data_IF_215660481369
#
_entry.id   IF_215660481369
#
_cell.length_a   1.000
_cell.length_b   1.000
_cell.length_c   1.000
_cell.angle_alpha   90.00
_cell.angle_beta   90.00
_cell.angle_gamma   90.00
#
_symmetry.space_group_name_H-M   'P 1'
#
loop_
_entity.id
_entity.type
_entity.pdbx_description
1 polymer ?
2 polymer ?
3 non-polymer ?
4 water ?
#
# COMPACT_ATOMS: atom_id res chain seq x y z
N UNK A 1 11.94 31.91 -8.45
CA UNK A 1 13.38 32.28 -8.27
C UNK A 1 14.03 31.71 -7.00
N UNK A 2 13.32 31.77 -5.87
CA UNK A 2 13.81 31.20 -4.62
C UNK A 2 13.82 29.67 -4.62
N UNK A 3 12.83 29.06 -5.28
CA UNK A 3 12.80 27.61 -5.47
C UNK A 3 13.87 27.11 -6.45
N UNK A 4 14.14 27.91 -7.49
CA UNK A 4 15.22 27.62 -8.43
C UNK A 4 16.57 27.56 -7.71
N UNK A 5 16.81 28.54 -6.82
CA UNK A 5 18.00 28.56 -5.95
C UNK A 5 18.16 27.27 -5.14
N UNK A 6 17.06 26.79 -4.56
CA UNK A 6 17.06 25.55 -3.76
C UNK A 6 17.26 24.29 -4.60
N UNK A 7 16.58 24.22 -5.74
CA UNK A 7 16.72 23.07 -6.66
C UNK A 7 18.10 22.96 -7.31
N UNK A 8 18.72 24.11 -7.57
CA UNK A 8 20.09 24.15 -8.13
C UNK A 8 21.14 23.59 -7.16
N UNK A 9 20.98 23.88 -5.87
CA UNK A 9 21.85 23.31 -4.83
C UNK A 9 21.79 21.78 -4.77
N UNK A 10 20.59 21.22 -4.98
CA UNK A 10 20.40 19.77 -5.04
C UNK A 10 21.06 19.19 -6.30
N UNK A 11 20.75 19.77 -7.45
CA UNK A 11 21.33 19.34 -8.74
C UNK A 11 22.86 19.49 -8.78
N UNK A 12 23.38 20.54 -8.16
CA UNK A 12 24.83 20.74 -8.03
C UNK A 12 25.49 19.63 -7.22
N UNK A 13 24.85 19.24 -6.12
CA UNK A 13 25.30 18.12 -5.29
C UNK A 13 25.16 16.77 -5.99
N UNK A 14 24.06 16.59 -6.73
CA UNK A 14 23.83 15.37 -7.52
C UNK A 14 24.92 15.16 -8.58
N UNK A 15 25.31 16.23 -9.25
CA UNK A 15 26.40 16.20 -10.23
C UNK A 15 27.76 15.94 -9.57
N UNK A 16 27.96 16.50 -8.38
CA UNK A 16 29.17 16.23 -7.58
C UNK A 16 29.27 14.76 -7.19
N UNK A 17 28.13 14.14 -6.88
CA UNK A 17 28.07 12.71 -6.53
C UNK A 17 28.35 11.80 -7.73
N UNK A 18 27.79 12.14 -8.89
CA UNK A 18 28.00 11.35 -10.11
C UNK A 18 29.44 11.44 -10.63
N UNK A 19 30.10 12.59 -10.40
CA UNK A 19 31.53 12.74 -10.68
C UNK A 19 32.39 11.77 -9.86
N UNK A 20 32.01 11.60 -8.60
CA UNK A 20 32.67 10.63 -7.70
C UNK A 20 32.35 9.17 -8.09
N UNK A 21 31.09 8.90 -8.44
CA UNK A 21 30.64 7.55 -8.81
C UNK A 21 31.35 6.99 -10.05
N UNK A 22 31.58 7.85 -11.04
CA UNK A 22 32.34 7.46 -12.25
C UNK A 22 33.81 7.19 -11.94
N UNK A 23 34.39 7.97 -11.04
CA UNK A 23 35.79 7.77 -10.62
C UNK A 23 35.93 6.52 -9.74
N UNK A 24 35.28 6.55 -8.58
CA UNK A 24 35.37 5.45 -7.61
C UNK A 24 34.41 4.32 -7.97
N UNK A 35 34.68 10.87 -1.42
CA UNK A 35 33.25 10.67 -1.21
C UNK A 35 32.59 11.95 -0.65
N UNK A 36 31.87 12.71 -1.51
CA UNK A 36 31.18 13.91 -1.04
C UNK A 36 30.08 13.63 -0.01
N UNK A 37 30.07 14.41 1.08
CA UNK A 37 29.07 14.28 2.14
C UNK A 37 27.99 15.38 1.99
N UNK A 38 26.73 15.05 2.33
CA UNK A 38 25.63 16.02 2.20
C UNK A 38 25.65 17.15 3.24
N UNK A 39 26.19 16.89 4.44
CA UNK A 39 26.27 17.89 5.50
C UNK A 39 27.13 19.12 5.14
N UNK A 40 28.17 18.90 4.34
CA UNK A 40 29.08 19.96 3.91
C UNK A 40 28.45 20.92 2.90
N UNK A 41 27.64 20.39 1.99
CA UNK A 41 26.98 21.18 0.94
C UNK A 41 25.65 21.84 1.36
N UNK A 42 25.17 21.55 2.57
CA UNK A 42 23.93 22.14 3.12
C UNK A 42 22.69 21.71 2.32
N UNK A 43 22.52 20.39 2.22
CA UNK A 43 21.47 19.77 1.40
C UNK A 43 20.20 19.48 2.20
N UNK A 44 20.35 18.95 3.41
CA UNK A 44 19.19 18.57 4.24
C UNK A 44 18.31 19.75 4.66
N UNK A 45 18.90 20.93 4.92
CA UNK A 45 18.09 22.15 5.10
C UNK A 45 17.37 22.60 3.83
N UNK A 46 18.02 22.47 2.67
CA UNK A 46 17.43 22.89 1.39
C UNK A 46 16.23 22.04 0.99
N UNK A 47 16.38 20.71 1.07
CA UNK A 47 15.29 19.78 0.79
C UNK A 47 14.16 19.85 1.83
N UNK A 48 14.49 20.21 3.07
CA UNK A 48 13.49 20.41 4.13
C UNK A 48 12.53 21.56 3.82
N UNK A 49 13.04 22.62 3.17
CA UNK A 49 12.19 23.73 2.71
C UNK A 49 11.28 23.25 1.57
N UNK A 50 11.85 22.55 0.59
CA UNK A 50 11.10 21.98 -0.54
C UNK A 50 10.05 20.96 -0.10
N UNK A 51 10.36 20.17 0.94
CA UNK A 51 9.39 19.27 1.57
C UNK A 51 8.16 20.05 2.05
N UNK A 52 8.40 21.17 2.71
CA UNK A 52 7.33 22.03 3.22
C UNK A 52 6.61 22.80 2.10
N UNK A 53 7.37 23.28 1.11
CA UNK A 53 6.78 23.97 -0.05
C UNK A 53 5.90 23.06 -0.92
N UNK A 54 6.19 21.76 -0.94
CA UNK A 54 5.44 20.79 -1.77
C UNK A 54 3.99 20.54 -1.34
N UNK A 55 3.62 20.94 -0.13
CA UNK A 55 2.22 20.84 0.33
C UNK A 55 1.27 21.77 -0.42
N UNK A 56 1.72 22.99 -0.72
CA UNK A 56 0.91 23.96 -1.45
C UNK A 56 0.80 23.62 -2.93
N UNK A 57 -0.38 23.83 -3.50
CA UNK A 57 -0.67 23.46 -4.89
C UNK A 57 -0.01 24.38 -5.91
N UNK A 58 -0.03 25.69 -5.63
CA UNK A 58 0.62 26.69 -6.49
C UNK A 58 2.15 26.53 -6.51
N UNK A 59 2.74 26.14 -5.38
CA UNK A 59 4.17 25.85 -5.30
C UNK A 59 4.55 24.55 -6.04
N UNK A 60 3.65 23.56 -6.05
CA UNK A 60 3.87 22.32 -6.83
C UNK A 60 3.91 22.58 -8.34
N UNK A 61 3.06 23.49 -8.82
CA UNK A 61 3.07 23.89 -10.23
C UNK A 61 4.39 24.55 -10.62
N UNK A 62 4.95 25.36 -9.71
CA UNK A 62 6.26 25.98 -9.90
C UNK A 62 7.41 24.96 -9.90
N UNK A 63 7.29 23.91 -9.08
CA UNK A 63 8.27 22.81 -9.07
C UNK A 63 8.27 22.00 -10.37
N UNK A 64 7.07 21.68 -10.86
CA UNK A 64 6.91 20.85 -12.06
C UNK A 64 7.47 21.51 -13.34
N UNK A 65 7.36 22.84 -13.42
CA UNK A 65 7.96 23.60 -14.53
C UNK A 65 9.49 23.56 -14.47
N UNK A 66 10.04 23.76 -13.29
CA UNK A 66 11.50 23.79 -13.07
C UNK A 66 12.15 22.40 -12.88
N UNK A 67 11.37 21.32 -12.98
CA UNK A 67 11.90 19.96 -12.90
C UNK A 67 12.26 19.55 -11.48
N UNK A 68 11.36 19.86 -10.54
CA UNK A 68 11.59 19.61 -9.11
C UNK A 68 11.51 18.15 -8.71
N UNK A 69 10.59 17.41 -9.32
CA UNK A 69 10.44 15.98 -9.07
C UNK A 69 11.67 15.18 -9.49
N UNK A 70 12.30 15.59 -10.59
CA UNK A 70 13.48 14.90 -11.11
C UNK A 70 14.72 15.13 -10.23
N UNK A 71 14.88 16.36 -9.72
CA UNK A 71 16.01 16.70 -8.85
C UNK A 71 15.94 16.02 -7.49
N UNK A 72 14.75 16.02 -6.88
CA UNK A 72 14.53 15.41 -5.56
C UNK A 72 14.63 13.88 -5.63
N UNK A 73 14.10 13.29 -6.70
CA UNK A 73 14.17 11.84 -6.90
C UNK A 73 15.60 11.33 -7.07
N UNK A 74 16.40 12.05 -7.85
CA UNK A 74 17.82 11.71 -8.07
C UNK A 74 18.69 11.92 -6.81
N UNK A 75 18.32 12.89 -5.99
CA UNK A 75 18.97 13.11 -4.68
C UNK A 75 18.73 11.90 -3.76
N UNK A 76 17.48 11.45 -3.71
CA UNK A 76 17.11 10.24 -2.98
C UNK A 76 17.78 8.99 -3.56
N UNK A 77 17.83 8.92 -4.89
CA UNK A 77 18.45 7.79 -5.60
C UNK A 77 19.94 7.66 -5.28
N UNK A 78 20.68 8.75 -5.50
CA UNK A 78 22.14 8.74 -5.37
C UNK A 78 22.63 8.51 -3.93
N UNK A 79 21.89 9.02 -2.95
CA UNK A 79 22.22 8.84 -1.54
C UNK A 79 22.02 7.39 -1.07
N UNK A 80 20.97 6.74 -1.57
CA UNK A 80 20.71 5.33 -1.30
C UNK A 80 21.79 4.42 -1.90
N UNK A 81 22.24 4.74 -3.11
CA UNK A 81 23.31 4.00 -3.79
C UNK A 81 24.67 4.16 -3.12
N UNK A 82 24.95 5.36 -2.59
CA UNK A 82 26.23 5.67 -1.95
C UNK A 82 26.36 5.03 -0.56
N UNK A 83 25.49 5.44 0.36
CA UNK A 83 25.57 5.03 1.77
C UNK A 83 24.88 3.71 2.10
N UNK A 84 23.96 3.26 1.25
CA UNK A 84 23.26 1.98 1.46
C UNK A 84 22.15 2.11 2.49
N UNK A 85 22.04 1.10 3.37
CA UNK A 85 21.04 1.08 4.43
C UNK A 85 21.66 1.53 5.76
N UNK A 86 22.15 2.78 5.77
CA UNK A 86 22.85 3.34 6.92
C UNK A 86 21.90 3.74 8.06
N UNK A 87 22.42 3.74 9.28
CA UNK A 87 21.71 4.24 10.47
C UNK A 87 22.06 5.72 10.78
N UNK A 88 22.84 6.36 9.92
CA UNK A 88 23.20 7.77 10.07
C UNK A 88 21.96 8.65 10.03
N UNK A 89 21.86 9.57 11.00
CA UNK A 89 20.69 10.45 11.14
C UNK A 89 20.56 11.41 9.96
N UNK A 90 21.67 11.98 9.51
CA UNK A 90 21.67 12.97 8.44
C UNK A 90 21.27 12.36 7.08
N UNK A 91 21.66 11.10 6.85
CA UNK A 91 21.29 10.37 5.64
C UNK A 91 19.80 10.00 5.63
N UNK A 92 19.29 9.51 6.76
CA UNK A 92 17.88 9.09 6.87
C UNK A 92 16.93 10.29 6.82
N UNK A 93 17.26 11.34 7.57
CA UNK A 93 16.48 12.58 7.59
C UNK A 93 16.40 13.24 6.20
N UNK A 94 17.47 13.15 5.43
CA UNK A 94 17.49 13.61 4.04
C UNK A 94 16.55 12.80 3.15
N UNK A 95 16.58 11.48 3.31
CA UNK A 95 15.71 10.57 2.58
C UNK A 95 14.23 10.70 2.99
N UNK A 96 13.98 11.05 4.25
CA UNK A 96 12.62 11.28 4.74
C UNK A 96 12.01 12.53 4.09
N UNK A 97 12.70 13.66 4.17
CA UNK A 97 12.23 14.92 3.58
C UNK A 97 12.10 14.86 2.05
N UNK A 98 12.98 14.09 1.40
CA UNK A 98 12.91 13.87 -0.05
C UNK A 98 11.67 13.06 -0.44
N UNK A 99 11.44 11.96 0.27
CA UNK A 99 10.29 11.09 0.03
C UNK A 99 8.95 11.75 0.33
N UNK A 100 8.90 12.59 1.36
CA UNK A 100 7.70 13.37 1.69
C UNK A 100 7.34 14.38 0.60
N UNK A 101 8.36 14.95 -0.06
CA UNK A 101 8.16 15.86 -1.19
C UNK A 101 7.64 15.13 -2.42
N UNK A 102 8.21 13.96 -2.71
CA UNK A 102 7.78 13.13 -3.84
C UNK A 102 6.35 12.61 -3.70
N UNK A 103 5.95 12.30 -2.46
CA UNK A 103 4.57 11.90 -2.16
C UNK A 103 3.58 12.99 -2.56
N UNK A 104 3.88 14.23 -2.17
CA UNK A 104 3.03 15.38 -2.47
C UNK A 104 3.01 15.71 -3.97
N UNK A 105 4.16 15.58 -4.62
CA UNK A 105 4.27 15.81 -6.06
C UNK A 105 3.53 14.74 -6.89
N UNK A 106 3.58 13.49 -6.44
CA UNK A 106 2.85 12.39 -7.10
C UNK A 106 1.33 12.44 -6.85
N UNK A 107 0.90 13.08 -5.76
CA UNK A 107 -0.52 13.17 -5.40
C UNK A 107 -1.34 13.97 -6.42
N UNK A 108 -2.17 13.25 -7.18
CA UNK A 108 -3.12 13.87 -8.11
C UNK A 108 -2.44 14.46 -9.34
N UNK A 109 -1.51 13.70 -9.91
CA UNK A 109 -0.76 14.13 -11.09
C UNK A 109 -0.28 12.90 -11.86
N UNK A 110 -1.02 12.52 -12.89
CA UNK A 110 -0.75 11.32 -13.69
C UNK A 110 0.62 11.33 -14.37
N UNK A 111 1.06 12.52 -14.80
CA UNK A 111 2.38 12.69 -15.43
C UNK A 111 3.52 12.41 -14.45
N UNK A 112 3.41 12.98 -13.25
CA UNK A 112 4.42 12.79 -12.20
C UNK A 112 4.53 11.35 -11.70
N UNK A 113 3.39 10.63 -11.67
CA UNK A 113 3.38 9.20 -11.34
C UNK A 113 4.19 8.41 -12.37
N UNK A 114 3.92 8.66 -13.65
CA UNK A 114 4.64 8.04 -14.76
C UNK A 114 6.13 8.39 -14.80
N UNK A 115 6.44 9.65 -14.48
CA UNK A 115 7.83 10.14 -14.49
C UNK A 115 8.69 9.44 -13.44
N UNK A 116 8.19 9.36 -12.21
CA UNK A 116 8.91 8.70 -11.13
C UNK A 116 9.02 7.18 -11.33
N UNK A 117 7.98 6.58 -11.92
CA UNK A 117 8.01 5.17 -12.31
C UNK A 117 9.04 4.91 -13.41
N UNK A 118 9.07 5.77 -14.42
CA UNK A 118 10.01 5.65 -15.55
C UNK A 118 11.48 5.75 -15.11
N UNK A 119 11.76 6.54 -14.08
CA UNK A 119 13.08 6.60 -13.46
C UNK A 119 13.34 5.33 -12.66
N UNK A 120 13.75 4.27 -13.36
CA UNK A 120 13.87 2.93 -12.77
C UNK A 120 15.01 2.79 -11.76
N UNK A 121 16.04 3.63 -11.86
CA UNK A 121 17.11 3.69 -10.86
C UNK A 121 16.60 4.13 -9.50
N UNK A 122 15.72 5.13 -9.49
CA UNK A 122 15.11 5.64 -8.27
C UNK A 122 14.10 4.66 -7.65
N UNK A 123 13.36 3.95 -8.50
CA UNK A 123 12.36 2.97 -8.04
C UNK A 123 12.99 1.79 -7.29
N UNK A 124 14.12 1.29 -7.80
CA UNK A 124 14.90 0.25 -7.10
C UNK A 124 15.46 0.78 -5.77
N UNK A 125 15.91 2.03 -5.78
CA UNK A 125 16.40 2.70 -4.56
C UNK A 125 15.31 2.89 -3.51
N UNK A 126 14.07 3.16 -3.95
CA UNK A 126 12.93 3.32 -3.04
C UNK A 126 12.55 2.02 -2.33
N UNK A 127 12.39 0.94 -3.10
CA UNK A 127 11.94 -0.35 -2.58
C UNK A 127 12.91 -0.95 -1.56
N UNK A 128 14.21 -0.72 -1.76
CA UNK A 128 15.25 -1.22 -0.84
C UNK A 128 15.19 -0.63 0.58
N UNK A 129 14.64 0.57 0.71
CA UNK A 129 14.55 1.26 2.01
C UNK A 129 13.47 0.72 2.97
N UNK A 130 12.60 -0.17 2.49
CA UNK A 130 11.60 -0.81 3.35
C UNK A 130 12.19 -1.75 4.42
N UNK A 131 13.40 -2.28 4.16
CA UNK A 131 14.13 -3.09 5.14
C UNK A 131 14.91 -2.28 6.20
N UNK A 132 14.90 -0.95 6.09
CA UNK A 132 15.59 -0.07 7.03
C UNK A 132 15.05 -0.17 8.46
N UNK A 133 15.91 0.12 9.44
CA UNK A 133 15.54 0.05 10.86
C UNK A 133 14.57 1.16 11.29
N UNK A 134 14.67 2.32 10.64
CA UNK A 134 13.76 3.43 10.92
C UNK A 134 12.38 3.16 10.30
N UNK A 135 11.37 2.97 11.17
CA UNK A 135 9.99 2.77 10.74
C UNK A 135 9.34 4.05 10.20
N UNK A 136 9.88 5.21 10.58
CA UNK A 136 9.48 6.49 9.98
C UNK A 136 9.82 6.51 8.48
N UNK A 137 11.02 6.03 8.14
CA UNK A 137 11.44 5.91 6.74
C UNK A 137 10.59 4.91 5.95
N UNK A 138 10.20 3.81 6.60
CA UNK A 138 9.27 2.83 6.02
C UNK A 138 7.91 3.46 5.71
N UNK A 139 7.43 4.31 6.62
CA UNK A 139 6.16 5.02 6.45
C UNK A 139 6.18 6.01 5.28
N UNK A 140 7.31 6.70 5.10
CA UNK A 140 7.50 7.67 4.00
C UNK A 140 7.58 6.96 2.65
N UNK A 141 8.33 5.85 2.60
CA UNK A 141 8.49 5.06 1.37
C UNK A 141 7.16 4.44 0.92
N UNK A 142 6.41 3.90 1.88
CA UNK A 142 5.09 3.32 1.62
C UNK A 142 4.06 4.35 1.12
N UNK A 143 4.18 5.59 1.61
CA UNK A 143 3.33 6.70 1.17
C UNK A 143 3.55 7.08 -0.30
N UNK A 144 4.79 7.00 -0.77
CA UNK A 144 5.13 7.27 -2.17
C UNK A 144 4.54 6.18 -3.07
N UNK A 145 4.73 4.92 -2.67
CA UNK A 145 4.23 3.77 -3.44
C UNK A 145 2.69 3.68 -3.48
N UNK A 146 2.03 4.28 -2.48
CA UNK A 146 0.56 4.38 -2.46
C UNK A 146 0.04 5.24 -3.61
N UNK A 147 0.64 6.42 -3.78
CA UNK A 147 0.24 7.36 -4.84
C UNK A 147 0.60 6.85 -6.24
N UNK A 148 1.76 6.21 -6.37
CA UNK A 148 2.19 5.62 -7.64
C UNK A 148 1.29 4.46 -8.09
N UNK A 149 0.93 3.60 -7.13
CA UNK A 149 0.01 2.48 -7.39
C UNK A 149 -1.43 2.92 -7.70
N UNK A 150 -1.84 4.07 -7.17
CA UNK A 150 -3.19 4.60 -7.42
C UNK A 150 -3.26 5.24 -8.82
N UNK A 151 -4.21 4.78 -9.63
CA UNK A 151 -4.42 5.24 -11.00
C UNK A 151 -3.14 5.16 -11.86
N UNK A 152 -2.50 3.99 -11.80
CA UNK A 152 -1.28 3.74 -12.54
C UNK A 152 -1.59 3.38 -13.98
N UNK A 153 -0.83 3.97 -14.92
CA UNK A 153 -0.89 3.57 -16.33
C UNK A 153 -0.27 2.18 -16.54
N UNK A 154 -0.42 1.64 -17.74
CA UNK A 154 0.02 0.27 -18.06
C UNK A 154 1.52 0.08 -17.79
N UNK A 155 2.33 1.05 -18.20
CA UNK A 155 3.79 1.00 -17.97
C UNK A 155 4.15 1.13 -16.49
N UNK A 156 3.44 1.99 -15.77
CA UNK A 156 3.64 2.17 -14.32
C UNK A 156 3.25 0.94 -13.52
N UNK A 157 2.18 0.26 -13.93
CA UNK A 157 1.78 -1.02 -13.34
C UNK A 157 2.85 -2.10 -13.53
N UNK A 158 3.34 -2.22 -14.77
CA UNK A 158 4.39 -3.18 -15.10
C UNK A 158 5.72 -2.92 -14.40
N UNK A 159 6.06 -1.64 -14.22
CA UNK A 159 7.29 -1.25 -13.53
C UNK A 159 7.25 -1.56 -12.03
N UNK A 160 6.11 -1.30 -11.40
CA UNK A 160 5.90 -1.62 -9.97
C UNK A 160 6.02 -3.12 -9.67
N UNK A 161 5.55 -3.95 -10.61
CA UNK A 161 5.72 -5.40 -10.52
C UNK A 161 7.17 -5.84 -10.76
N UNK A 162 7.82 -5.19 -11.73
CA UNK A 162 9.23 -5.48 -12.09
C UNK A 162 10.19 -5.25 -10.92
N UNK A 163 10.08 -4.09 -10.28
CA UNK A 163 10.93 -3.73 -9.13
C UNK A 163 10.68 -4.57 -7.88
N UNK A 164 9.49 -5.17 -7.78
CA UNK A 164 9.15 -6.09 -6.69
C UNK A 164 8.69 -5.37 -5.44
N UNK A 165 7.80 -4.40 -5.62
CA UNK A 165 7.24 -3.62 -4.51
C UNK A 165 6.19 -4.39 -3.70
N UNK A 166 5.55 -5.38 -4.33
CA UNK A 166 4.47 -6.14 -3.71
C UNK A 166 5.00 -7.05 -2.60
N UNK A 167 6.01 -7.84 -2.92
CA UNK A 167 6.64 -8.73 -1.94
C UNK A 167 7.46 -7.99 -0.89
N UNK A 168 8.07 -6.86 -1.28
CA UNK A 168 8.84 -6.02 -0.36
C UNK A 168 7.98 -5.35 0.71
N UNK A 169 6.81 -4.85 0.31
CA UNK A 169 5.85 -4.22 1.24
C UNK A 169 5.18 -5.23 2.17
N UNK A 170 4.86 -6.41 1.66
CA UNK A 170 4.23 -7.48 2.45
C UNK A 170 5.21 -8.05 3.49
N UNK A 171 6.45 -8.30 3.06
CA UNK A 171 7.53 -8.72 3.98
C UNK A 171 7.84 -7.65 5.04
N UNK A 172 7.81 -6.39 4.62
CA UNK A 172 7.97 -5.25 5.53
C UNK A 172 6.84 -5.20 6.58
N UNK A 173 5.60 -5.34 6.11
CA UNK A 173 4.40 -5.24 6.96
C UNK A 173 4.38 -6.18 8.17
N UNK A 174 5.00 -7.36 8.04
CA UNK A 174 5.09 -8.34 9.13
C UNK A 174 5.89 -7.81 10.33
N UNK A 175 6.99 -7.13 10.06
CA UNK A 175 7.88 -6.61 11.11
C UNK A 175 7.58 -5.17 11.57
N UNK A 176 6.56 -4.53 10.99
CA UNK A 176 6.14 -3.18 11.40
C UNK A 176 5.54 -3.21 12.81
N UNK A 177 5.84 -2.16 13.59
CA UNK A 177 5.37 -2.03 14.97
C UNK A 177 4.36 -0.88 15.10
N UNK A 178 4.75 0.31 14.63
CA UNK A 178 3.90 1.50 14.71
C UNK A 178 2.71 1.45 13.75
N UNK A 179 1.62 2.10 14.15
CA UNK A 179 0.37 2.11 13.39
C UNK A 179 0.44 2.98 12.13
N UNK A 180 1.10 4.14 12.26
CA UNK A 180 1.28 5.08 11.14
C UNK A 180 2.03 4.46 9.96
N UNK A 181 3.08 3.68 10.27
CA UNK A 181 3.82 2.91 9.27
C UNK A 181 2.94 1.83 8.64
N UNK A 182 2.25 1.07 9.49
CA UNK A 182 1.39 -0.04 9.04
C UNK A 182 0.23 0.41 8.14
N UNK A 183 -0.29 1.62 8.39
CA UNK A 183 -1.36 2.19 7.56
C UNK A 183 -0.89 2.41 6.13
N UNK A 184 0.24 3.11 5.97
CA UNK A 184 0.79 3.44 4.66
C UNK A 184 1.20 2.21 3.85
N UNK A 185 1.71 1.17 4.53
CA UNK A 185 2.13 -0.07 3.88
C UNK A 185 0.92 -0.85 3.35
N UNK A 186 -0.09 -1.02 4.20
CA UNK A 186 -1.33 -1.70 3.82
C UNK A 186 -2.16 -0.90 2.80
N UNK A 187 -2.04 0.44 2.84
CA UNK A 187 -2.66 1.30 1.82
C UNK A 187 -2.07 1.06 0.42
N UNK A 188 -0.75 0.91 0.36
CA UNK A 188 -0.05 0.63 -0.89
C UNK A 188 -0.36 -0.77 -1.44
N UNK A 189 -0.38 -1.77 -0.55
CA UNK A 189 -0.71 -3.15 -0.92
C UNK A 189 -2.16 -3.32 -1.42
N UNK A 190 -3.08 -2.54 -0.85
CA UNK A 190 -4.48 -2.55 -1.27
C UNK A 190 -4.63 -2.00 -2.70
N UNK A 191 -3.92 -0.91 -2.99
CA UNK A 191 -3.84 -0.36 -4.35
C UNK A 191 -3.12 -1.30 -5.32
N UNK A 192 -2.01 -1.90 -4.86
CA UNK A 192 -1.23 -2.84 -5.68
C UNK A 192 -1.98 -4.15 -5.98
N UNK A 193 -2.76 -4.63 -5.02
CA UNK A 193 -3.53 -5.87 -5.19
C UNK A 193 -4.61 -5.78 -6.29
N UNK A 194 -5.14 -4.58 -6.52
CA UNK A 194 -6.20 -4.36 -7.51
C UNK A 194 -5.72 -4.29 -8.98
N UNK A 195 -4.41 -4.21 -9.21
CA UNK A 195 -3.87 -4.05 -10.56
C UNK A 195 -4.07 -5.29 -11.44
N UNK A 196 -3.62 -6.44 -10.95
CA UNK A 196 -3.66 -7.69 -11.73
C UNK A 196 -3.65 -8.93 -10.85
N UNK A 197 -3.93 -10.07 -11.48
CA UNK A 197 -3.92 -11.39 -10.81
C UNK A 197 -2.55 -11.81 -10.28
N UNK A 198 -1.49 -11.43 -10.97
CA UNK A 198 -0.12 -11.77 -10.58
C UNK A 198 0.34 -10.99 -9.34
N UNK A 199 -0.17 -9.77 -9.18
CA UNK A 199 0.07 -8.97 -7.97
C UNK A 199 -0.59 -9.60 -6.74
N UNK A 200 -1.77 -10.19 -6.94
CA UNK A 200 -2.50 -10.90 -5.87
C UNK A 200 -1.77 -12.18 -5.44
N UNK A 201 -1.21 -12.89 -6.41
CA UNK A 201 -0.43 -14.12 -6.15
C UNK A 201 0.83 -13.84 -5.34
N UNK A 202 1.51 -12.75 -5.65
CA UNK A 202 2.73 -12.33 -4.93
C UNK A 202 2.47 -12.05 -3.45
N UNK A 203 1.29 -11.53 -3.12
CA UNK A 203 0.89 -11.27 -1.73
C UNK A 203 0.69 -12.59 -0.99
N UNK A 204 -0.06 -13.50 -1.59
CA UNK A 204 -0.32 -14.82 -1.02
C UNK A 204 0.93 -15.72 -0.96
N UNK A 205 1.86 -15.51 -1.89
CA UNK A 205 3.11 -16.28 -1.96
C UNK A 205 4.08 -16.03 -0.79
N UNK A 206 4.01 -14.84 -0.19
CA UNK A 206 4.86 -14.51 0.97
C UNK A 206 4.43 -15.36 2.17
N UNK A 207 5.41 -15.89 2.89
CA UNK A 207 5.18 -16.82 4.00
C UNK A 207 4.62 -16.10 5.22
N UNK A 208 3.49 -16.57 5.74
CA UNK A 208 2.79 -15.95 6.87
C UNK A 208 2.10 -14.63 6.54
N UNK A 209 1.83 -14.38 5.26
CA UNK A 209 1.21 -13.14 4.80
C UNK A 209 -0.30 -13.19 5.02
N UNK A 210 -0.92 -14.31 4.62
CA UNK A 210 -2.35 -14.53 4.80
C UNK A 210 -2.75 -14.57 6.28
N UNK A 211 -1.88 -15.14 7.12
CA UNK A 211 -2.08 -15.13 8.57
C UNK A 211 -2.08 -13.72 9.16
N UNK A 212 -1.23 -12.85 8.62
CA UNK A 212 -1.17 -11.43 9.03
C UNK A 212 -2.42 -10.65 8.61
N UNK A 213 -2.87 -10.87 7.38
CA UNK A 213 -4.06 -10.18 6.85
C UNK A 213 -5.36 -10.58 7.57
N UNK A 214 -5.44 -11.82 8.05
CA UNK A 214 -6.55 -12.26 8.92
C UNK A 214 -6.45 -11.60 10.29
N UNK A 215 -5.22 -11.45 10.81
CA UNK A 215 -4.96 -10.77 12.08
C UNK A 215 -5.35 -9.29 12.11
N UNK A 216 -5.21 -8.61 10.97
CA UNK A 216 -5.59 -7.20 10.86
C UNK A 216 -7.11 -6.94 10.93
N UNK A 217 -7.91 -7.97 10.70
CA UNK A 217 -9.38 -7.88 10.81
C UNK A 217 -9.83 -7.54 12.24
N UNK A 218 -9.16 -8.13 13.23
CA UNK A 218 -9.43 -7.87 14.65
C UNK A 218 -8.30 -7.03 15.28
N UNK A 219 -7.88 -5.99 14.57
CA UNK A 219 -6.75 -5.15 15.01
C UNK A 219 -7.20 -4.18 16.11
N UNK A 220 -6.45 -4.15 17.20
CA UNK A 220 -6.73 -3.24 18.33
C UNK A 220 -6.01 -1.91 18.08
N UNK A 221 -6.77 -0.93 17.60
CA UNK A 221 -6.22 0.38 17.23
C UNK A 221 -5.92 1.23 18.47
N UNK A 222 -4.89 2.06 18.37
CA UNK A 222 -4.48 2.96 19.46
C UNK A 222 -5.43 4.16 19.52
N UNK A 223 -5.55 4.87 18.41
CA UNK A 223 -6.51 5.97 18.26
C UNK A 223 -7.85 5.42 17.76
N UNK A 224 -8.90 6.24 17.87
CA UNK A 224 -10.25 5.85 17.44
C UNK A 224 -10.39 5.96 15.92
N UNK A 225 -9.86 4.96 15.21
CA UNK A 225 -9.92 4.88 13.76
C UNK A 225 -9.97 3.43 13.30
N UNK A 226 -10.61 3.20 12.15
CA UNK A 226 -10.76 1.87 11.56
C UNK A 226 -9.94 1.77 10.26
N UNK A 227 -8.73 2.34 10.28
CA UNK A 227 -7.88 2.41 9.08
C UNK A 227 -7.22 1.08 8.75
N UNK A 228 -6.74 0.37 9.78
CA UNK A 228 -6.00 -0.88 9.62
C UNK A 228 -6.92 -2.05 9.22
N UNK A 229 -8.14 -2.06 9.77
CA UNK A 229 -9.12 -3.10 9.46
C UNK A 229 -9.62 -2.97 8.01
N UNK A 230 -9.91 -1.73 7.59
CA UNK A 230 -10.33 -1.44 6.21
C UNK A 230 -9.23 -1.78 5.19
N UNK A 231 -7.99 -1.43 5.50
CA UNK A 231 -6.85 -1.67 4.61
C UNK A 231 -6.51 -3.15 4.50
N UNK A 232 -6.40 -3.82 5.64
CA UNK A 232 -6.09 -5.26 5.68
C UNK A 232 -7.18 -6.12 5.07
N UNK A 233 -8.42 -5.85 5.45
CA UNK A 233 -9.59 -6.52 4.86
C UNK A 233 -9.82 -6.18 3.40
N UNK A 234 -9.44 -4.96 3.01
CA UNK A 234 -9.50 -4.54 1.62
C UNK A 234 -8.52 -5.27 0.71
N UNK A 235 -7.32 -5.56 1.24
CA UNK A 235 -6.35 -6.41 0.56
C UNK A 235 -6.91 -7.84 0.44
N UNK A 236 -7.49 -8.33 1.52
CA UNK A 236 -8.08 -9.67 1.58
C UNK A 236 -9.21 -9.88 0.56
N UNK A 237 -10.03 -8.85 0.36
CA UNK A 237 -11.13 -8.89 -0.63
C UNK A 237 -10.62 -9.11 -2.06
N UNK A 238 -9.54 -8.41 -2.42
CA UNK A 238 -8.97 -8.49 -3.76
C UNK A 238 -8.34 -9.86 -4.03
N UNK A 239 -7.54 -10.35 -3.08
CA UNK A 239 -6.84 -11.64 -3.22
C UNK A 239 -7.72 -12.89 -2.98
N UNK A 240 -8.92 -12.71 -2.43
CA UNK A 240 -9.83 -13.84 -2.13
C UNK A 240 -10.29 -14.64 -3.35
N UNK A 241 -10.28 -14.01 -4.53
CA UNK A 241 -10.56 -14.71 -5.79
C UNK A 241 -9.55 -15.82 -6.10
N UNK A 242 -8.28 -15.54 -5.81
CA UNK A 242 -7.21 -16.54 -5.95
C UNK A 242 -7.26 -17.59 -4.84
N UNK A 243 -7.57 -17.16 -3.61
CA UNK A 243 -7.69 -18.06 -2.46
C UNK A 243 -8.90 -19.00 -2.61
N UNK A 244 -9.95 -18.51 -3.26
CA UNK A 244 -11.14 -19.33 -3.56
C UNK A 244 -10.83 -20.58 -4.39
N UNK A 245 -9.84 -20.48 -5.28
CA UNK A 245 -9.38 -21.59 -6.12
C UNK A 245 -8.06 -22.17 -5.57
N UNK A 246 -8.01 -22.42 -4.26
CA UNK A 246 -6.79 -22.91 -3.60
C UNK A 246 -7.14 -23.45 -2.20
N UNK A 247 -6.94 -24.75 -1.99
CA UNK A 247 -7.28 -25.40 -0.72
C UNK A 247 -6.30 -25.07 0.42
N UNK A 248 -5.01 -24.91 0.08
CA UNK A 248 -3.96 -24.62 1.07
C UNK A 248 -4.16 -23.27 1.75
N UNK A 249 -4.48 -22.24 0.97
CA UNK A 249 -4.71 -20.89 1.48
C UNK A 249 -6.00 -20.79 2.31
N UNK A 250 -7.03 -21.52 1.90
CA UNK A 250 -8.28 -21.64 2.69
C UNK A 250 -8.04 -22.18 4.10
N UNK A 251 -7.16 -23.17 4.22
CA UNK A 251 -6.83 -23.78 5.52
C UNK A 251 -6.13 -22.81 6.49
N UNK A 252 -5.36 -21.88 5.95
CA UNK A 252 -4.72 -20.83 6.76
C UNK A 252 -5.79 -19.89 7.34
N UNK A 253 -6.81 -19.59 6.54
CA UNK A 253 -7.95 -18.77 7.00
C UNK A 253 -8.81 -19.46 8.07
N UNK A 254 -9.00 -20.77 7.94
CA UNK A 254 -9.80 -21.55 8.91
C UNK A 254 -9.16 -21.59 10.30
N UNK A 255 -7.87 -21.93 10.35
CA UNK A 255 -7.13 -22.03 11.62
C UNK A 255 -6.86 -20.69 12.32
N UNK A 256 -7.05 -19.58 11.62
CA UNK A 256 -7.01 -18.23 12.22
C UNK A 256 -8.41 -17.59 12.38
N UNK A 257 -9.47 -18.36 12.14
CA UNK A 257 -10.86 -17.88 12.20
C UNK A 257 -11.12 -16.65 11.32
N UNK A 258 -11.21 -16.87 10.01
CA UNK A 258 -11.44 -15.78 9.05
C UNK A 258 -12.93 -15.59 8.78
N UNK A 259 -13.60 -16.69 8.41
CA UNK A 259 -15.03 -16.67 8.08
C UNK A 259 -15.89 -16.21 9.25
N UNK A 260 -15.53 -16.65 10.45
CA UNK A 260 -16.23 -16.25 11.69
C UNK A 260 -16.03 -14.76 12.00
N UNK A 261 -14.84 -14.24 11.69
CA UNK A 261 -14.54 -12.80 11.83
C UNK A 261 -15.27 -11.95 10.79
N UNK A 262 -15.26 -12.40 9.54
CA UNK A 262 -15.92 -11.66 8.44
C UNK A 262 -17.44 -11.52 8.61
N UNK A 263 -18.05 -12.45 9.34
CA UNK A 263 -19.47 -12.34 9.72
C UNK A 263 -19.72 -11.24 10.74
N UNK A 264 -18.80 -11.07 11.70
CA UNK A 264 -18.86 -9.96 12.66
C UNK A 264 -18.69 -8.60 11.98
N UNK A 265 -17.89 -8.57 10.92
CA UNK A 265 -17.67 -7.36 10.11
C UNK A 265 -18.92 -6.86 9.35
N UNK A 266 -19.91 -7.72 9.16
CA UNK A 266 -21.20 -7.33 8.56
C UNK A 266 -22.01 -6.37 9.45
N UNK A 267 -21.86 -6.51 10.77
CA UNK A 267 -22.53 -5.63 11.74
C UNK A 267 -21.90 -4.22 11.85
N UNK A 268 -20.68 -4.05 11.34
CA UNK A 268 -19.93 -2.80 11.50
C UNK A 268 -20.62 -1.59 10.87
N UNK A 269 -20.46 -0.43 11.50
CA UNK A 269 -21.01 0.83 11.01
C UNK A 269 -20.21 1.40 9.83
N UNK A 270 -18.93 1.00 9.73
CA UNK A 270 -18.09 1.37 8.59
C UNK A 270 -18.56 0.64 7.33
N UNK A 271 -19.01 1.41 6.34
CA UNK A 271 -19.50 0.86 5.07
C UNK A 271 -18.40 0.19 4.24
N UNK A 272 -17.15 0.63 4.42
CA UNK A 272 -15.99 0.02 3.78
C UNK A 272 -15.73 -1.40 4.29
N UNK A 273 -15.81 -1.58 5.61
CA UNK A 273 -15.60 -2.89 6.25
C UNK A 273 -16.70 -3.90 5.83
N UNK A 274 -17.94 -3.43 5.78
CA UNK A 274 -19.07 -4.27 5.35
C UNK A 274 -18.93 -4.64 3.87
N UNK A 275 -18.55 -3.66 3.04
CA UNK A 275 -18.31 -3.88 1.62
C UNK A 275 -17.16 -4.85 1.35
N UNK A 276 -16.07 -4.71 2.12
CA UNK A 276 -14.93 -5.64 2.03
C UNK A 276 -15.28 -7.06 2.47
N UNK A 277 -16.11 -7.17 3.50
CA UNK A 277 -16.55 -8.48 4.02
C UNK A 277 -17.44 -9.23 3.04
N UNK A 278 -18.43 -8.53 2.48
CA UNK A 278 -19.33 -9.09 1.46
C UNK A 278 -18.59 -9.54 0.20
N UNK A 279 -17.59 -8.75 -0.20
CA UNK A 279 -16.74 -9.09 -1.35
C UNK A 279 -15.87 -10.31 -1.11
N UNK A 280 -15.32 -10.43 0.11
CA UNK A 280 -14.53 -11.61 0.51
C UNK A 280 -15.41 -12.86 0.61
N UNK A 281 -16.60 -12.71 1.21
CA UNK A 281 -17.56 -13.81 1.34
C UNK A 281 -18.18 -14.27 0.01
N UNK A 282 -18.19 -13.38 -0.99
CA UNK A 282 -18.62 -13.73 -2.36
C UNK A 282 -17.72 -14.82 -2.93
N UNK A 283 -16.41 -14.55 -2.95
CA UNK A 283 -15.43 -15.45 -3.57
C UNK A 283 -15.26 -16.76 -2.79
N UNK A 284 -15.20 -16.68 -1.47
CA UNK A 284 -15.00 -17.86 -0.62
C UNK A 284 -16.20 -18.81 -0.57
N UNK A 285 -17.41 -18.30 -0.78
CA UNK A 285 -18.64 -19.12 -0.76
C UNK A 285 -18.77 -20.07 -1.96
N UNK A 286 -18.11 -19.76 -3.08
CA UNK A 286 -18.20 -20.58 -4.30
C UNK A 286 -17.23 -21.78 -4.27
N UNK A 287 -17.61 -22.83 -5.00
CA UNK A 287 -16.80 -24.05 -5.24
C UNK A 287 -16.04 -24.64 -4.02
N UNK A 288 -16.70 -24.71 -2.87
CA UNK A 288 -16.11 -25.30 -1.67
C UNK A 288 -17.21 -25.74 -0.66
N UNK A 289 -17.59 -27.04 -0.68
CA UNK A 289 -18.59 -27.57 0.26
C UNK A 289 -18.25 -27.45 1.75
N UNK A 290 -16.96 -27.44 2.10
CA UNK A 290 -16.53 -27.36 3.49
C UNK A 290 -16.82 -26.00 4.12
N UNK A 291 -16.32 -24.94 3.48
CA UNK A 291 -16.55 -23.56 3.93
C UNK A 291 -17.99 -23.09 3.71
N UNK A 292 -18.71 -23.71 2.77
CA UNK A 292 -20.14 -23.48 2.59
C UNK A 292 -20.93 -23.93 3.84
N UNK A 293 -20.69 -25.18 4.24
CA UNK A 293 -21.35 -25.75 5.43
C UNK A 293 -21.00 -25.00 6.72
N UNK A 294 -19.75 -24.52 6.80
CA UNK A 294 -19.30 -23.70 7.93
C UNK A 294 -20.06 -22.37 8.04
N UNK A 295 -20.30 -21.72 6.90
CA UNK A 295 -21.07 -20.47 6.86
C UNK A 295 -22.55 -20.65 7.23
N UNK A 296 -23.14 -21.77 6.83
CA UNK A 296 -24.50 -22.12 7.26
C UNK A 296 -24.62 -22.28 8.78
N UNK A 297 -23.63 -22.94 9.38
CA UNK A 297 -23.60 -23.18 10.84
C UNK A 297 -23.38 -21.90 11.64
N UNK A 298 -22.48 -21.03 11.16
CA UNK A 298 -22.19 -19.75 11.82
C UNK A 298 -23.31 -18.69 11.68
N UNK A 299 -24.26 -18.91 10.78
CA UNK A 299 -25.41 -18.02 10.62
C UNK A 299 -25.17 -16.93 9.59
N UNK A 300 -24.63 -17.32 8.44
CA UNK A 300 -24.33 -16.39 7.35
C UNK A 300 -25.58 -16.00 6.56
N UNK A 301 -26.50 -16.95 6.39
CA UNK A 301 -27.71 -16.73 5.59
C UNK A 301 -28.60 -15.64 6.19
N UNK A 302 -28.74 -15.65 7.52
CA UNK A 302 -29.52 -14.64 8.24
C UNK A 302 -28.89 -13.24 8.13
N UNK A 303 -27.58 -13.17 8.36
CA UNK A 303 -26.84 -11.90 8.36
C UNK A 303 -26.75 -11.29 6.95
N UNK A 304 -26.52 -12.14 5.96
CA UNK A 304 -26.47 -11.70 4.56
C UNK A 304 -27.85 -11.27 4.01
N UNK A 305 -28.92 -11.90 4.51
CA UNK A 305 -30.30 -11.54 4.13
C UNK A 305 -30.69 -10.12 4.60
N UNK A 306 -30.07 -9.63 5.67
CA UNK A 306 -30.29 -8.25 6.14
C UNK A 306 -29.69 -7.21 5.18
N UNK A 307 -28.56 -7.54 4.56
CA UNK A 307 -27.83 -6.60 3.69
C UNK A 307 -28.24 -6.59 2.21
N UNK A 308 -29.14 -7.47 1.79
CA UNK A 308 -29.58 -7.51 0.37
C UNK A 308 -30.33 -6.25 -0.07
N UNK A 309 -31.05 -5.62 0.86
CA UNK A 309 -31.79 -4.38 0.59
C UNK A 309 -31.03 -3.11 1.00
N UNK A 310 -29.70 -3.13 0.87
CA UNK A 310 -28.86 -1.98 1.21
C UNK A 310 -28.93 -0.93 0.10
N UNK A 311 -28.76 0.33 0.49
CA UNK A 311 -28.80 1.45 -0.46
C UNK A 311 -27.59 1.47 -1.41
N UNK A 312 -26.44 0.99 -0.93
CA UNK A 312 -25.20 1.00 -1.70
C UNK A 312 -25.11 -0.20 -2.65
N UNK A 313 -24.32 -0.03 -3.71
CA UNK A 313 -24.25 -1.01 -4.79
C UNK A 313 -23.50 -2.28 -4.40
N UNK A 314 -22.26 -2.11 -3.95
CA UNK A 314 -21.35 -3.24 -3.68
C UNK A 314 -21.77 -4.09 -2.48
N UNK A 315 -22.34 -3.45 -1.45
CA UNK A 315 -22.86 -4.16 -0.28
C UNK A 315 -24.07 -5.01 -0.67
N UNK A 316 -24.97 -4.43 -1.46
CA UNK A 316 -26.16 -5.14 -1.98
C UNK A 316 -25.81 -6.26 -2.97
N UNK A 317 -24.83 -6.01 -3.84
CA UNK A 317 -24.38 -6.99 -4.83
C UNK A 317 -23.63 -8.16 -4.20
N UNK A 318 -22.69 -7.84 -3.31
CA UNK A 318 -21.86 -8.85 -2.63
C UNK A 318 -22.61 -9.73 -1.64
N UNK A 319 -23.54 -9.14 -0.88
CA UNK A 319 -24.36 -9.90 0.06
C UNK A 319 -25.35 -10.83 -0.65
N UNK A 320 -25.94 -10.34 -1.74
CA UNK A 320 -26.89 -11.13 -2.55
C UNK A 320 -26.20 -12.28 -3.29
N UNK A 321 -25.02 -12.03 -3.82
CA UNK A 321 -24.25 -13.02 -4.57
C UNK A 321 -23.72 -14.16 -3.69
N UNK A 322 -23.22 -13.79 -2.51
CA UNK A 322 -22.78 -14.78 -1.50
C UNK A 322 -23.94 -15.62 -0.97
N UNK A 323 -25.08 -14.97 -0.75
CA UNK A 323 -26.33 -15.65 -0.38
C UNK A 323 -26.78 -16.64 -1.47
N UNK A 324 -26.60 -16.28 -2.73
CA UNK A 324 -26.91 -17.15 -3.88
C UNK A 324 -26.11 -18.46 -3.82
N UNK A 325 -24.81 -18.33 -3.54
CA UNK A 325 -23.92 -19.51 -3.44
C UNK A 325 -24.29 -20.44 -2.29
N UNK A 326 -24.64 -19.87 -1.14
CA UNK A 326 -25.04 -20.65 0.03
C UNK A 326 -26.41 -21.30 -0.14
N UNK A 327 -27.38 -20.54 -0.62
CA UNK A 327 -28.74 -21.04 -0.86
C UNK A 327 -28.79 -22.13 -1.94
N UNK A 328 -27.96 -21.98 -2.97
CA UNK A 328 -27.84 -22.97 -4.04
C UNK A 328 -27.28 -24.31 -3.54
N UNK A 329 -26.31 -24.24 -2.63
CA UNK A 329 -25.66 -25.43 -2.07
C UNK A 329 -25.99 -25.61 -0.59
N UNK A 330 -27.21 -26.05 -0.31
CA UNK A 330 -27.65 -26.33 1.06
C UNK A 330 -27.05 -27.66 1.53
N UNK A 331 -26.59 -27.73 2.80
CA UNK A 331 -26.12 -29.03 3.33
C UNK A 331 -27.24 -30.07 3.52
N UNK A 332 -26.83 -31.34 3.60
CA UNK A 332 -27.77 -32.45 3.84
C UNK A 332 -28.38 -32.42 5.25
N UNK A 333 -27.63 -31.86 6.20
CA UNK A 333 -28.11 -31.66 7.59
C UNK A 333 -29.40 -30.86 7.68
N UNK A 334 -29.55 -29.85 6.82
CA UNK A 334 -30.70 -28.95 6.83
C UNK A 334 -31.85 -29.50 5.99
N UNK A 335 -32.95 -29.86 6.65
CA UNK A 335 -34.20 -30.31 6.03
C UNK A 335 -34.02 -31.68 5.37
N UNK B 2 -7.54 1.93 -1.62
CA UNK B 2 -7.04 2.80 -0.56
C UNK B 2 -7.06 4.27 -0.97
N UNK B 3 -6.93 4.54 -2.26
CA UNK B 3 -6.91 5.91 -2.78
C UNK B 3 -5.51 6.49 -2.75
N UNK B 4 -5.44 7.80 -2.98
CA UNK B 4 -4.19 8.55 -2.91
C UNK B 4 -4.31 9.63 -1.83
N UNK B 5 -3.16 10.14 -1.40
CA UNK B 5 -3.10 11.08 -0.29
C UNK B 5 -1.78 11.86 -0.28
N UNK B 6 -1.83 13.06 0.29
CA UNK B 6 -0.63 13.80 0.65
C UNK B 6 0.01 13.11 1.87
N UNK B 7 1.20 13.56 2.25
CA UNK B 7 1.95 12.89 3.31
C UNK B 7 1.22 12.93 4.66
N UNK B 8 1.08 11.75 5.27
CA UNK B 8 0.50 11.61 6.61
C UNK B 8 1.49 12.14 7.65
N UNK B 9 1.31 13.40 8.02
CA UNK B 9 2.30 14.13 8.81
C UNK B 9 2.18 13.80 10.31
#
# INVERSE_FOLDING_TARGET
>A
HHMLHLLEQIRAYCETCWEWQEAHEPGMDQDKNPMPAPVEHQICPAVCVLMKLSFDEEHRHAMNELGGLQAIAELLQVDCEMYGLTNDHYSITLRRYAGMALTNLTFGDVANKATLCSMKGCMRALVAQLKSESEDLQQVIASVLRNLSWRADVNSKKTLREVGSVKALMECALEVKKESTLKSVLSALWNLSAHCTENKADICAVDGALAFLVGTLTYRSQTNTLAIIESGGGILRNVSSLIATNEDHRQILRENNCLQTLLQHLKSHSLTIVSNACGTLWNLSARNPKDQEALWDMGAVSMLKNLIHSKHKMIAMGSAAALRNLMANRPAKYK
>B
XAGESLYEKX
#
